data_IF_522870592612
#
_entry.id   IF_522870592612
#
_cell.length_a   1.000
_cell.length_b   1.000
_cell.length_c   1.000
_cell.angle_alpha   90.00
_cell.angle_beta   90.00
_cell.angle_gamma   90.00
#
_symmetry.space_group_name_H-M   'P 1'
#
loop_
_entity.id
_entity.type
_entity.pdbx_description
1 polymer ?
#
# COMPACT_ATOMS: atom_id res chain seq x y z
N UNK A 1 19.23 -24.51 18.06
CA UNK A 1 19.99 -23.43 17.39
C UNK A 1 19.22 -22.54 16.79
N UNK A 2 18.05 -21.78 17.11
CA UNK A 2 17.34 -20.44 16.31
C UNK A 2 18.10 -20.27 15.07
N UNK A 3 17.44 -20.27 14.15
CA UNK A 3 17.25 -20.29 12.56
C UNK A 3 17.99 -19.21 12.72
N UNK A 4 18.52 -18.97 11.58
CA UNK A 4 19.32 -17.23 11.38
C UNK A 4 18.21 -16.52 10.75
N UNK A 5 16.75 -16.74 10.35
CA UNK A 5 15.71 -16.16 9.99
C UNK A 5 14.42 -16.60 10.75
N UNK A 6 13.12 -15.50 10.39
CA UNK A 6 12.21 -15.63 11.24
C UNK A 6 10.91 -15.30 9.83
N UNK A 7 10.03 -15.66 10.38
CA UNK A 7 8.49 -15.41 9.41
C UNK A 7 8.20 -14.30 9.83
N UNK A 8 8.16 -12.97 8.71
CA UNK A 8 7.70 -12.00 9.16
C UNK A 8 5.95 -11.77 9.36
N UNK A 9 5.46 -10.89 10.22
CA UNK A 9 3.53 -10.61 10.33
C UNK A 9 2.82 -10.06 9.30
N UNK A 10 2.59 -10.85 8.16
CA UNK A 10 1.95 -9.92 7.01
C UNK A 10 0.87 -9.49 7.60
N UNK A 11 0.03 -9.49 8.60
CA UNK A 11 -0.95 -8.81 9.35
C UNK A 11 -0.50 -7.87 10.11
N UNK A 12 0.34 -7.94 10.61
CA UNK A 12 0.41 -6.60 11.36
C UNK A 12 1.12 -5.63 10.29
N UNK A 13 1.94 -5.84 9.18
CA UNK A 13 2.11 -4.53 7.91
C UNK A 13 1.04 -4.40 7.39
N UNK A 14 -0.37 -4.85 7.27
CA UNK A 14 -1.40 -5.03 6.52
C UNK A 14 -1.95 -3.58 7.71
N UNK A 15 -2.26 -4.21 8.71
CA UNK A 15 -2.93 -3.40 9.78
C UNK A 15 -1.66 -2.00 9.85
N UNK A 16 -0.62 -1.76 10.20
CA UNK A 16 0.05 -0.79 9.93
C UNK A 16 0.34 0.41 8.68
N UNK A 17 -0.12 -0.59 7.35
CA UNK A 17 0.22 0.13 5.98
C UNK A 17 -1.35 -0.40 5.54
N UNK A 18 -2.48 0.00 5.71
CA UNK A 18 -3.60 -0.40 5.11
C UNK A 18 -3.82 0.00 3.59
N UNK A 19 -3.10 1.32 3.34
CA UNK A 19 -3.46 1.63 2.42
C UNK A 19 -2.43 1.30 1.05
N UNK A 20 -1.00 0.92 1.57
CA UNK A 20 0.23 0.13 0.73
C UNK A 20 0.45 -0.94 0.76
N UNK A 21 0.38 -1.67 1.97
CA UNK A 21 0.68 -3.28 1.76
C UNK A 21 -0.66 -3.66 1.69
N UNK A 22 -0.48 -4.80 0.15
CA UNK A 22 -1.71 -5.60 0.09
C UNK A 22 -1.27 -6.85 0.53
N UNK A 23 -1.85 -7.31 1.56
CA UNK A 23 -2.65 -8.72 1.80
C UNK A 23 -3.60 -9.70 1.16
N UNK A 24 -3.44 -11.01 1.28
CA UNK A 24 -4.69 -11.57 0.76
C UNK A 24 -6.03 -11.66 1.81
N UNK A 25 -6.84 -11.64 1.53
CA UNK A 25 -8.27 -12.06 2.79
C UNK A 25 -8.62 -13.19 2.96
N UNK A 26 -8.96 -12.89 4.39
CA UNK A 26 -9.39 -14.42 5.22
C UNK A 26 -10.29 -15.02 4.03
N UNK A 27 -11.36 -14.83 2.86
CA UNK A 27 -11.72 -15.62 1.94
C UNK A 27 -10.91 -16.42 0.64
N UNK A 28 -9.61 -15.23 0.41
CA UNK A 28 -8.67 -15.99 -0.28
C UNK A 28 -7.79 -17.18 0.39
N UNK A 29 -7.31 -16.96 1.18
CA UNK A 29 -6.84 -17.70 2.58
C UNK A 29 -7.22 -18.31 2.65
N UNK A 30 -8.47 -18.69 2.76
CA UNK A 30 -9.73 -20.39 3.20
C UNK A 30 -9.68 -20.75 1.67
N UNK A 31 -9.60 -20.54 0.51
CA UNK A 31 -9.52 -21.08 -0.88
C UNK A 31 -8.66 -21.79 -0.77
N UNK A 32 -7.35 -21.49 -0.25
CA UNK A 32 -5.99 -22.26 -0.56
C UNK A 32 -6.13 -23.88 -0.45
N UNK A 33 -5.26 -24.42 -1.23
CA UNK A 33 -5.24 -25.76 -1.15
C UNK A 33 -3.92 -26.92 -1.23
N UNK A 34 -3.92 -28.03 -0.66
CA UNK A 34 -2.43 -28.41 -1.30
C UNK A 34 -2.23 -28.51 -2.88
N UNK A 35 -0.99 -28.10 -3.24
CA UNK A 35 -0.20 -27.47 -4.29
C UNK A 35 -0.48 -26.08 -4.60
N UNK A 36 -1.12 -25.43 -4.15
CA UNK A 36 -1.00 -23.74 -4.43
C UNK A 36 0.26 -23.41 -3.77
N UNK A 37 0.65 -21.98 -4.26
CA UNK A 37 1.48 -21.10 -3.60
C UNK A 37 1.29 -19.86 -2.98
N UNK A 38 2.05 -20.18 -1.69
CA UNK A 38 1.52 -18.83 -0.86
C UNK A 38 2.88 -18.11 -0.52
N UNK A 39 3.30 -17.05 -0.57
CA UNK A 39 3.92 -15.96 -0.88
C UNK A 39 4.17 -15.47 0.32
N UNK A 40 5.38 -15.37 1.20
CA UNK A 40 5.76 -15.39 2.73
C UNK A 40 6.90 -14.49 2.89
N UNK A 41 7.36 -13.28 3.76
CA UNK A 41 8.34 -12.84 4.35
C UNK A 41 9.00 -13.44 5.07
N UNK A 42 10.43 -13.80 4.93
CA UNK A 42 11.73 -14.03 5.41
C UNK A 42 12.92 -12.72 5.69
N UNK A 43 12.36 -12.63 7.41
CA UNK A 43 13.16 -11.87 7.84
C UNK A 43 14.46 -12.36 8.38
N UNK A 44 15.67 -11.84 8.38
CA UNK A 44 16.52 -11.65 8.68
C UNK A 44 17.76 -10.57 9.41
N UNK A 45 18.59 -10.72 10.14
CA UNK A 45 19.60 -10.10 10.22
C UNK A 45 21.00 -9.71 9.72
N UNK A 46 21.21 -8.58 9.03
CA UNK A 46 22.76 -8.56 8.44
C UNK A 46 23.17 -7.20 8.79
N UNK A 47 24.82 -7.54 8.80
CA UNK A 47 25.44 -6.30 8.79
C UNK A 47 25.85 -5.69 7.53
N UNK A 48 25.67 -6.37 6.76
CA UNK A 48 25.63 -5.69 5.59
C UNK A 48 24.89 -4.43 4.85
N UNK A 49 24.95 -3.30 5.04
CA UNK A 49 23.74 -1.93 4.69
C UNK A 49 23.02 -1.88 3.45
N UNK A 50 23.66 -3.17 2.87
CA UNK A 50 23.34 -3.00 1.25
C UNK A 50 22.37 -4.40 1.08
N UNK A 51 22.28 -5.08 1.99
CA UNK A 51 21.24 -6.34 2.59
C UNK A 51 20.04 -5.77 3.02
N UNK A 52 18.95 -6.09 1.72
CA UNK A 52 17.67 -6.16 2.56
C UNK A 52 17.20 -7.00 3.75
N UNK A 53 16.11 -6.02 3.95
CA UNK A 53 15.53 -6.81 5.40
C UNK A 53 15.26 -7.53 5.69
N UNK A 54 14.61 -8.57 4.31
CA UNK A 54 13.85 -9.57 4.17
C UNK A 54 14.07 -10.02 2.75
N UNK A 55 13.82 -11.52 2.46
CA UNK A 55 13.64 -12.23 1.66
C UNK A 55 12.33 -12.50 0.94
N UNK A 56 11.79 -11.94 -0.47
CA UNK A 56 9.77 -12.55 -0.27
C UNK A 56 9.97 -13.76 -1.09
N UNK A 57 9.65 -14.96 -0.36
CA UNK A 57 9.28 -16.27 -1.41
C UNK A 57 8.18 -16.92 -1.50
N UNK A 58 8.05 -17.70 -2.23
CA UNK A 58 7.36 -18.63 -2.48
C UNK A 58 7.52 -19.95 -1.95
N UNK A 59 6.08 -20.39 -0.82
CA UNK A 59 6.31 -21.75 -0.34
C UNK A 59 4.93 -22.69 -0.98
N UNK A 60 5.21 -23.65 -1.41
CA UNK A 60 4.69 -25.12 -2.32
C UNK A 60 3.74 -25.56 -1.01
N UNK A 61 2.78 -24.96 -0.61
CA UNK A 61 1.53 -25.94 -0.06
C UNK A 61 1.12 -27.39 0.32
N UNK A 62 1.97 -28.42 0.84
CA UNK A 62 1.90 -29.53 1.52
C UNK A 62 1.05 -30.40 2.34
N UNK A 63 0.46 -29.45 2.85
CA UNK A 63 0.02 -29.46 3.87
C UNK A 63 -1.22 -28.27 4.39
N UNK A 64 -2.20 -28.75 4.40
CA UNK A 64 -3.26 -27.50 5.41
C UNK A 64 -3.95 -28.28 6.90
N UNK A 65 -3.76 -27.55 8.06
CA UNK A 65 -4.09 -28.07 9.34
C UNK A 65 -5.20 -26.97 9.90
N UNK A 66 -6.06 -27.79 10.97
CA UNK A 66 -6.85 -26.70 11.72
C UNK A 66 -6.43 -25.61 11.84
N UNK A 67 -7.22 -24.75 11.83
CA UNK A 67 -7.13 -23.11 12.29
C UNK A 67 -6.06 -22.37 11.32
N UNK A 68 -5.87 -22.56 10.25
CA UNK A 68 -5.47 -22.17 9.17
C UNK A 68 -3.65 -22.13 8.85
N UNK A 69 -3.51 -23.35 9.98
CA UNK A 69 -1.76 -23.36 9.58
C UNK A 69 -1.68 -24.39 9.00
N UNK A 70 -0.34 -23.87 8.04
CA UNK A 70 0.10 -24.24 6.92
C UNK A 70 1.50 -25.45 6.57
N UNK A 71 1.74 -26.35 6.53
CA UNK A 71 3.27 -26.89 5.96
C UNK A 71 3.20 -26.32 4.40
N UNK A 72 4.59 -26.12 3.74
CA UNK A 72 4.77 -26.43 2.68
C UNK A 72 6.87 -26.48 2.61
N UNK A 73 7.10 -26.64 1.10
CA UNK A 73 8.17 -26.78 0.81
C UNK A 73 8.76 -25.50 0.36
N UNK A 74 9.67 -24.80 0.22
CA UNK A 74 10.07 -23.37 -0.41
C UNK A 74 10.83 -23.98 -1.55
N UNK A 75 9.83 -22.82 -2.70
CA UNK A 75 9.90 -23.03 -3.88
C UNK A 75 11.28 -21.88 -4.61
N UNK A 76 11.48 -21.06 -3.57
CA UNK A 76 13.11 -20.18 -4.16
C UNK A 76 14.16 -21.10 -3.55
N UNK A 77 15.27 -20.22 -3.83
CA UNK A 77 16.67 -20.04 -3.76
C UNK A 77 16.95 -19.13 -2.86
N UNK A 78 17.15 -19.18 -1.64
CA UNK A 78 17.56 -18.05 -0.82
C UNK A 78 19.34 -17.42 -1.50
N UNK A 79 18.71 -16.03 -1.25
CA UNK A 79 20.03 -15.16 -1.62
C UNK A 79 20.82 -14.65 -0.48
N UNK A 80 19.86 -14.74 0.87
CA UNK A 80 21.18 -13.73 1.76
C UNK A 80 20.76 -14.67 2.64
N UNK A 81 19.58 -15.54 2.75
CA UNK A 81 20.12 -16.59 4.39
C UNK A 81 20.48 -17.70 3.85
N UNK A 82 21.30 -18.24 4.57
CA UNK A 82 22.54 -19.12 4.16
C UNK A 82 22.20 -20.84 4.97
N UNK A 83 21.50 -20.87 5.89
CA UNK A 83 21.04 -21.54 6.99
C UNK A 83 19.53 -22.23 6.11
N UNK A 84 19.19 -21.86 5.31
CA UNK A 84 17.58 -22.23 4.31
C UNK A 84 17.74 -22.73 2.82
N UNK A 85 17.55 -23.12 2.32
CA UNK A 85 17.57 -24.12 0.92
C UNK A 85 16.37 -23.96 0.09
N UNK A 86 16.11 -24.52 -1.21
CA UNK A 86 15.22 -24.73 -1.97
C UNK A 86 14.64 -26.46 -1.23
N UNK A 87 13.33 -26.35 -1.44
CA UNK A 87 12.42 -27.66 -0.59
C UNK A 87 12.63 -27.86 0.84
N UNK A 88 13.34 -26.94 1.28
CA UNK A 88 13.31 -27.11 2.99
C UNK A 88 11.99 -26.99 3.43
N UNK A 89 11.45 -27.43 4.60
CA UNK A 89 9.92 -27.48 5.45
C UNK A 89 9.85 -25.92 5.82
N UNK A 90 9.01 -25.38 5.43
CA UNK A 90 8.19 -24.23 6.39
C UNK A 90 6.67 -24.25 7.17
N UNK A 91 7.21 -24.01 7.96
CA UNK A 91 5.89 -24.15 8.60
C UNK A 91 5.22 -22.51 9.31
N UNK A 92 3.81 -22.31 8.30
CA UNK A 92 3.25 -21.18 8.23
C UNK A 92 2.02 -20.90 9.25
N UNK A 93 1.62 -19.80 9.36
CA UNK A 93 0.27 -19.45 9.27
C UNK A 93 -0.47 -18.40 8.91
N UNK A 94 -2.30 -18.11 8.66
CA UNK A 94 -2.36 -17.42 7.66
C UNK A 94 -1.53 -15.68 7.50
N UNK A 95 -1.64 -15.22 9.03
CA UNK A 95 -0.92 -14.13 9.01
C UNK A 95 0.32 -13.79 8.69
N UNK A 96 1.02 -14.78 8.34
CA UNK A 96 2.40 -14.78 7.46
C UNK A 96 2.02 -14.19 6.42
N UNK A 97 1.37 -14.89 5.55
CA UNK A 97 0.95 -14.97 4.12
C UNK A 97 0.63 -13.19 3.62
N UNK A 98 1.42 -13.38 2.47
CA UNK A 98 1.70 -11.82 1.61
C UNK A 98 0.85 -12.11 1.01
N UNK A 99 0.88 -12.23 -0.05
CA UNK A 99 0.90 -13.15 -1.26
C UNK A 99 0.34 -14.48 -1.66
N UNK A 100 -0.60 -14.69 -2.79
CA UNK A 100 -1.33 -16.07 -3.22
C UNK A 100 -1.25 -16.08 -4.36
N UNK A 101 -1.06 -17.17 -4.87
CA UNK A 101 -1.74 -17.04 -6.39
C UNK A 101 -2.74 -17.35 -7.05
N UNK A 102 -3.90 -17.42 -6.32
CA UNK A 102 -5.07 -17.13 -6.52
C UNK A 102 -5.83 -16.04 -6.72
N UNK A 103 -6.90 -15.88 -7.56
CA UNK A 103 -7.44 -14.31 -7.67
C UNK A 103 -8.23 -14.13 -6.14
N UNK A 104 -7.90 -13.23 -5.33
CA UNK A 104 -8.89 -12.39 -4.29
C UNK A 104 -10.23 -12.10 -4.67
N UNK A 105 -11.14 -12.71 -4.34
CA UNK A 105 -12.46 -11.98 -4.06
C UNK A 105 -12.77 -10.73 -3.70
N UNK A 106 -11.89 -10.33 -2.85
CA UNK A 106 -12.32 -9.07 -2.03
C UNK A 106 -11.28 -7.97 -2.11
N UNK A 107 -11.75 -6.78 -2.96
CA UNK A 107 -11.28 -5.86 -3.45
C UNK A 107 -9.66 -5.11 -2.28
N UNK A 108 -8.86 -5.26 -2.39
CA UNK A 108 -8.01 -4.41 -1.19
C UNK A 108 -8.17 -3.21 -1.62
N UNK A 109 -8.01 -2.45 -0.29
CA UNK A 109 -7.28 -1.01 -0.46
C UNK A 109 -6.31 -0.53 -1.19
N UNK A 110 -5.22 -1.69 -0.81
CA UNK A 110 -3.58 -0.83 -1.53
C UNK A 110 -3.86 -0.74 -3.00
N UNK A 111 -4.57 -2.02 -3.68
CA UNK A 111 -4.77 -1.71 -5.32
C UNK A 111 -6.43 -0.63 -5.41
N UNK A 112 -7.31 -0.11 -5.03
CA UNK A 112 -8.13 0.88 -4.93
C UNK A 112 -7.31 2.02 -4.71
N UNK A 113 -6.21 1.93 -4.11
CA UNK A 113 -5.40 3.65 -4.04
C UNK A 113 -4.12 3.86 -4.54
N UNK A 114 -4.07 2.59 -5.35
CA UNK A 114 -2.79 2.20 -5.98
C UNK A 114 -2.56 3.69 -7.22
N UNK A 115 -3.51 3.90 -8.00
CA UNK A 115 -3.47 5.42 -8.86
C UNK A 115 -2.84 6.72 -8.35
N UNK A 116 -1.98 7.00 -8.60
CA UNK A 116 -1.37 8.14 -8.72
C UNK A 116 -2.09 9.44 -8.11
N UNK A 117 -1.75 10.32 -7.62
CA UNK A 117 -1.81 11.68 -7.50
C UNK A 117 -0.84 12.58 -7.50
N UNK A 118 -1.03 14.13 -7.50
CA UNK A 118 -0.25 14.96 -7.26
C UNK A 118 -0.50 15.31 -6.14
N UNK A 119 0.94 15.68 -4.84
CA UNK A 119 0.55 16.27 -3.73
C UNK A 119 1.36 16.83 -3.21
N UNK A 120 1.37 18.22 -2.63
CA UNK A 120 2.32 18.94 -1.86
C UNK A 120 3.46 18.23 -0.77
N UNK A 121 4.32 18.85 -0.88
CA UNK A 121 5.42 18.43 0.34
C UNK A 121 4.86 18.71 1.34
N UNK A 122 4.15 19.81 1.87
CA UNK A 122 3.45 20.32 3.49
C UNK A 122 2.66 19.11 3.61
N UNK A 123 1.77 17.88 2.96
CA UNK A 123 0.62 17.00 3.24
C UNK A 123 1.94 15.85 3.27
N UNK A 124 2.41 15.60 2.28
CA UNK A 124 2.91 14.11 2.22
C UNK A 124 4.73 13.94 3.05
N UNK A 125 4.95 15.35 3.49
CA UNK A 125 6.65 14.91 3.84
C UNK A 125 6.44 16.01 5.25
N UNK A 126 5.33 17.01 5.44
CA UNK A 126 5.68 18.28 6.97
C UNK A 126 4.45 17.91 7.58
N UNK A 127 3.74 16.83 7.38
CA UNK A 127 2.53 16.16 7.85
C UNK A 127 1.29 17.75 8.36
N UNK A 128 1.39 18.21 7.46
CA UNK A 128 0.38 19.77 7.54
C UNK A 128 -0.84 18.56 6.71
N UNK A 129 -2.32 19.00 7.47
CA UNK A 129 -3.90 18.10 6.91
C UNK A 129 -4.16 18.94 5.34
N UNK A 130 -4.79 17.49 4.51
CA UNK A 130 -5.12 18.02 3.22
C UNK A 130 -5.80 19.36 3.66
N UNK A 131 -5.67 20.67 2.76
CA UNK A 131 -6.47 21.85 3.18
C UNK A 131 -7.22 22.09 2.00
N UNK A 132 -6.40 21.86 0.68
CA UNK A 132 -7.30 21.72 -0.93
C UNK A 132 -7.50 20.76 -1.66
N UNK A 133 -8.34 19.91 -1.84
CA UNK A 133 -8.39 18.73 -2.97
C UNK A 133 -9.33 19.66 -4.25
N UNK A 134 -8.97 19.30 -5.17
CA UNK A 134 -9.36 18.96 -6.67
C UNK A 134 -9.14 17.96 -7.33
N UNK A 135 -9.84 18.02 -8.28
CA UNK A 135 -9.57 16.52 -9.30
C UNK A 135 -9.69 17.07 -10.67
N UNK A 136 -8.98 16.72 -11.29
CA UNK A 136 -8.49 17.00 -13.24
C UNK A 136 -8.74 15.74 -13.87
N UNK A 137 -8.89 15.83 -15.44
CA UNK A 137 -8.43 15.03 -16.65
C UNK A 137 -7.39 14.25 -16.17
N UNK A 138 -7.24 13.03 -15.58
CA UNK A 138 -5.71 12.18 -15.82
C UNK A 138 -5.87 12.45 -16.53
N UNK A 139 -3.98 12.78 -16.70
CA UNK A 139 -2.67 13.12 -17.58
C UNK A 139 -2.53 11.53 -18.07
N UNK A 140 -2.23 10.79 -16.81
CA UNK A 140 -1.78 9.42 -17.22
C UNK A 140 -2.50 8.30 -17.16
N UNK A 141 -2.21 7.29 -17.58
CA UNK A 141 -3.01 6.20 -17.39
C UNK A 141 -3.26 5.49 -15.55
N UNK A 142 -2.22 5.62 -14.85
CA UNK A 142 -2.28 5.90 -13.38
C UNK A 142 -2.73 7.14 -12.64
N UNK A 143 -2.59 8.02 -14.19
CA UNK A 143 -3.02 9.45 -12.92
C UNK A 143 -4.35 9.55 -12.20
N UNK A 144 -5.01 9.50 -11.28
CA UNK A 144 -6.13 9.41 -10.62
C UNK A 144 -6.78 10.53 -10.84
N UNK A 145 -6.31 11.71 -11.65
CA UNK A 145 -6.46 13.15 -11.41
C UNK A 145 -6.87 13.86 -10.44
N UNK A 146 -6.38 13.71 -8.96
CA UNK A 146 -6.50 13.81 -7.88
C UNK A 146 -4.81 14.99 -8.05
N UNK A 147 -5.67 16.05 -7.35
CA UNK A 147 -4.59 17.26 -6.54
C UNK A 147 -4.81 17.49 -4.99
N UNK A 148 -3.90 17.27 -4.52
CA UNK A 148 -3.70 17.33 -2.86
C UNK A 148 -2.36 18.33 -2.13
N UNK A 149 -3.44 19.38 -1.28
CA UNK A 149 -2.64 20.62 -1.32
C UNK A 149 -2.96 20.56 0.17
N UNK A 150 -2.09 21.54 1.22
CA UNK A 150 -2.65 22.11 2.06
C UNK A 150 -3.59 23.31 2.73
N UNK A 151 -3.34 23.84 1.26
CA UNK A 151 -4.56 24.65 0.83
C UNK A 151 -3.67 26.46 1.09
N UNK A 152 -2.66 26.37 1.92
CA UNK A 152 -1.95 27.33 2.46
C UNK A 152 -0.14 27.83 1.63
N UNK A 153 0.01 27.16 0.81
CA UNK A 153 0.78 27.15 -0.35
C UNK A 153 1.30 28.67 -1.26
N UNK A 154 1.57 29.10 -1.02
CA UNK A 154 1.77 30.26 -2.09
C UNK A 154 3.01 30.08 -3.56
N UNK A 155 2.56 31.02 -4.39
CA UNK A 155 2.95 30.53 -5.41
C UNK A 155 4.62 30.79 -5.72
N UNK A 156 5.09 31.15 -5.19
CA UNK A 156 6.91 30.73 -4.89
C UNK A 156 6.86 29.23 -4.50
N UNK A 157 6.05 29.03 -3.88
CA UNK A 157 6.12 27.49 -3.11
C UNK A 157 5.86 26.24 -3.97
N UNK A 158 4.34 26.88 -4.94
CA UNK A 158 4.05 25.89 -5.57
C UNK A 158 4.59 26.05 -7.29
N UNK A 159 5.48 27.38 -7.40
CA UNK A 159 6.48 27.07 -8.62
C UNK A 159 7.48 26.34 -8.74
N UNK A 160 7.77 25.60 -7.59
CA UNK A 160 8.94 24.98 -7.57
C UNK A 160 8.75 23.37 -8.05
N UNK A 161 8.79 22.65 -8.62
CA UNK A 161 8.33 21.48 -8.41
C UNK A 161 8.99 20.42 -8.09
N UNK A 162 9.83 20.91 -6.84
CA UNK A 162 10.50 20.22 -5.93
C UNK A 162 9.64 19.89 -4.94
N UNK A 163 8.35 20.60 -4.54
CA UNK A 163 7.65 20.65 -3.55
C UNK A 163 6.40 20.14 -3.90
N UNK A 164 5.99 19.42 -5.26
CA UNK A 164 4.93 18.58 -5.41
C UNK A 164 6.03 16.96 -5.69
N UNK A 165 4.83 16.08 -5.01
CA UNK A 165 5.29 14.89 -5.91
C UNK A 165 4.21 14.07 -6.13
N UNK A 166 4.67 13.25 -7.41
CA UNK A 166 3.83 12.06 -8.08
C UNK A 166 3.79 11.06 -7.18
N UNK A 167 2.65 10.63 -6.53
CA UNK A 167 2.46 9.38 -5.29
C UNK A 167 1.53 8.55 -5.63
N UNK A 168 1.33 7.36 -4.93
CA UNK A 168 -0.27 6.95 -5.21
C UNK A 168 -0.96 7.36 -3.93
N UNK A 169 -2.42 7.60 -4.04
CA UNK A 169 -3.63 7.87 -3.29
C UNK A 169 -2.99 7.32 -1.64
N UNK A 170 -2.68 5.76 -2.03
CA UNK A 170 -2.44 5.34 -0.86
C UNK A 170 -1.19 5.62 0.06
N UNK A 171 -0.06 6.21 -0.38
CA UNK A 171 0.79 7.05 0.22
C UNK A 171 0.31 8.52 0.98
N UNK A 172 -0.44 8.90 0.00
CA UNK A 172 -1.07 10.41 1.10
C UNK A 172 -2.09 10.07 2.35
N UNK A 173 -3.18 8.98 1.60
CA UNK A 173 -3.88 8.28 3.22
C UNK A 173 -2.99 7.88 3.71
N UNK A 174 -1.61 7.60 4.10
CA UNK A 174 -1.35 7.17 5.19
C UNK A 174 -0.55 8.33 5.82
N UNK A 175 -0.72 9.41 5.34
CA UNK A 175 -0.47 10.42 6.12
C UNK A 175 -1.47 11.49 6.33
N UNK A 176 -2.65 11.72 5.51
CA UNK A 176 -3.97 12.03 6.30
C UNK A 176 -5.10 11.49 5.18
N UNK A 177 -6.08 10.32 6.24
CA UNK A 177 -7.09 9.95 5.12
C UNK A 177 -8.40 10.78 5.81
N UNK A 178 -8.37 11.92 6.02
CA UNK A 178 -9.50 12.21 6.70
C UNK A 178 -10.51 12.67 5.15
N UNK A 179 -10.03 13.25 4.18
CA UNK A 179 -10.57 13.23 2.97
C UNK A 179 -10.97 11.46 2.21
N UNK A 180 -10.84 10.50 2.54
CA UNK A 180 -10.98 9.69 2.26
C UNK A 180 -12.51 9.02 1.16
N UNK A 181 -13.45 9.73 1.72
CA UNK A 181 -14.93 9.44 1.59
C UNK A 181 -15.25 10.51 0.33
N UNK A 182 -14.15 11.23 -0.45
CA UNK A 182 -13.96 12.24 -1.52
C UNK A 182 -13.60 11.84 -2.46
N UNK A 183 -12.48 10.55 -2.41
CA UNK A 183 -12.32 10.38 -3.52
C UNK A 183 -12.46 9.33 -4.63
N UNK A 184 -13.97 9.37 -4.53
CA UNK A 184 -15.11 8.86 -5.25
C UNK A 184 -15.38 9.68 -6.19
N UNK A 185 -15.46 11.13 -5.70
CA UNK A 185 -16.06 12.07 -6.54
C UNK A 185 -15.53 12.33 -8.02
N UNK A 186 -16.42 12.73 -9.01
CA UNK A 186 -15.73 13.07 -10.18
C UNK A 186 -15.21 14.48 -10.61
N UNK A 187 -14.09 14.35 -12.10
CA UNK A 187 -13.27 14.92 -12.21
C UNK A 187 -14.09 16.41 -12.18
N UNK A 188 -13.81 17.43 -11.74
CA UNK A 188 -14.02 18.93 -11.31
C UNK A 188 -14.91 19.38 -10.32
N UNK A 189 -14.23 18.02 -9.49
CA UNK A 189 -15.14 18.23 -7.80
C UNK A 189 -13.36 19.29 -7.48
N UNK A 190 -14.16 20.15 -6.18
CA UNK A 190 -13.07 20.52 -5.89
C UNK A 190 -13.78 20.72 -4.28
N UNK A 191 -12.92 20.61 -3.48
CA UNK A 191 -13.31 21.00 -1.90
C UNK A 191 -12.15 21.63 -1.02
N UNK A 192 -12.48 22.80 -0.31
CA UNK A 192 -11.37 23.38 0.60
C UNK A 192 -12.00 22.89 2.13
N UNK A 193 -10.97 22.68 3.14
CA UNK A 193 -11.05 22.86 4.36
C UNK A 193 -11.32 23.62 5.55
N UNK A 194 -12.54 23.97 5.62
CA UNK A 194 -13.11 25.11 6.71
C UNK A 194 -12.32 25.20 8.11
N UNK A 195 -12.88 26.39 8.97
CA UNK A 195 -11.94 26.43 9.88
C UNK A 195 -12.21 25.30 11.12
N UNK A 196 -13.43 24.39 11.17
CA UNK A 196 -13.39 22.97 11.59
C UNK A 196 -13.19 22.22 11.50
N UNK A 197 -12.05 21.53 10.25
CA UNK A 197 -11.62 20.63 9.67
C UNK A 197 -12.44 19.74 8.72
N UNK A 198 -13.56 20.52 8.87
CA UNK A 198 -14.53 19.99 7.82
C UNK A 198 -14.78 20.08 5.76
N UNK A 199 -14.50 19.20 4.53
CA UNK A 199 -14.15 19.88 3.56
C UNK A 199 -15.56 20.58 2.95
N UNK A 200 -15.95 21.47 2.42
CA UNK A 200 -16.84 21.99 1.78
C UNK A 200 -16.49 21.92 0.36
N UNK A 201 -17.11 21.71 -0.63
CA UNK A 201 -17.12 21.69 -1.68
C UNK A 201 -17.87 23.34 -2.31
N UNK A 202 -16.54 23.39 -3.28
CA UNK A 202 -16.94 24.57 -4.25
C UNK A 202 -17.16 24.60 -5.46
N UNK A 203 -18.62 24.74 -6.05
CA UNK A 203 -18.74 24.88 -7.44
C UNK A 203 -17.58 25.94 -7.97
N UNK A 204 -16.94 25.46 -9.34
CA UNK A 204 -16.04 26.61 -9.80
C UNK A 204 -17.11 27.85 -9.88
N UNK A 205 -16.23 28.66 -9.69
CA UNK A 205 -16.95 30.20 -10.56
C UNK A 205 -17.32 29.97 -11.86
N UNK A 206 -18.68 30.49 -12.14
CA UNK A 206 -18.81 29.97 -13.73
C UNK A 206 -17.82 30.67 -14.35
N UNK A 207 -17.28 30.42 -15.71
CA UNK A 207 -16.24 31.18 -16.60
C UNK A 207 -16.76 31.93 -17.35
N UNK A 208 -16.16 32.75 -16.68
CA UNK A 208 -16.57 33.82 -17.29
C UNK A 208 -15.82 33.63 -18.82
N UNK A 209 -17.09 34.25 -19.87
CA UNK A 209 -17.05 34.10 -21.09
C UNK A 209 -16.85 35.69 -21.43
N UNK A 210 -15.41 35.91 -21.88
CA UNK A 210 -15.02 37.00 -22.31
C UNK A 210 -14.51 36.72 -23.50
#
# INVERSE_FOLDING_TARGET
>A
MDNSWRLGDAQALADHYPYTFYKPSPEAIARLRIGDLAKLIFEFDSDDPQAPGAERMWVLITDIHDNHRFSGSLENIPLYIKDLRAHDPVRFEARHIMGVQIPDPVPSLADKYLPRCFVTGKVLRDGEPAGLLYRETPEYEDDSGWRILAGNEDQTYLDDPDNAAYVSLGAVLTEDDSFIGLLDREVGARFVRDGNGAFIEQSEPPVSTA
#
